data_IF_548014107206
#
_entry.id   IF_548014107206
#
_cell.length_a   1.000
_cell.length_b   1.000
_cell.length_c   1.000
_cell.angle_alpha   90.00
_cell.angle_beta   90.00
_cell.angle_gamma   90.00
#
_symmetry.space_group_name_H-M   'P 1'
#
loop_
_entity.id
_entity.type
_entity.pdbx_description
1 polymer ?
#
# COMPACT_ATOMS: atom_id res chain seq x y z
N UNK A 1 -51.00 24.17 25.71
CA UNK A 1 -50.27 24.17 24.61
C UNK A 1 -49.66 23.57 24.36
N UNK A 2 -49.27 22.50 23.07
CA UNK A 2 -48.35 21.63 22.56
C UNK A 2 -47.49 20.72 23.45
N UNK A 3 -47.98 19.64 23.62
CA UNK A 3 -46.64 18.31 22.65
C UNK A 3 -45.76 17.69 22.60
N UNK A 4 -45.85 16.66 23.32
CA UNK A 4 -45.88 15.76 22.73
C UNK A 4 -44.06 15.62 21.94
N UNK A 5 -43.43 14.24 22.22
CA UNK A 5 -43.13 13.27 22.10
C UNK A 5 -41.99 12.28 22.67
N UNK A 6 -41.96 11.26 23.58
CA UNK A 6 -41.14 10.48 23.60
C UNK A 6 -40.05 10.00 22.20
N UNK A 7 -38.83 9.68 22.42
CA UNK A 7 -37.77 9.38 21.41
C UNK A 7 -36.65 8.66 21.85
N UNK A 8 -36.53 7.44 22.65
CA UNK A 8 -35.66 6.60 22.06
C UNK A 8 -33.89 6.35 22.37
N UNK A 9 -33.44 6.18 23.70
CA UNK A 9 -32.17 5.40 23.57
C UNK A 9 -31.57 5.28 22.28
N UNK A 10 -30.15 5.78 22.30
CA UNK A 10 -28.79 5.17 22.15
C UNK A 10 -27.52 5.52 22.94
N UNK A 11 -27.00 5.45 24.13
CA UNK A 11 -26.26 5.04 24.79
C UNK A 11 -25.55 4.09 24.28
N UNK A 12 -24.96 3.94 22.78
CA UNK A 12 -23.99 2.99 22.52
C UNK A 12 -23.07 3.60 21.76
N UNK A 13 -21.62 3.93 22.07
CA UNK A 13 -20.35 3.60 21.42
C UNK A 13 -19.49 4.92 20.09
N UNK A 14 -19.40 5.85 20.91
CA UNK A 14 -18.83 7.06 20.33
C UNK A 14 -17.29 7.75 20.95
N UNK A 15 -17.02 6.91 21.92
CA UNK A 15 -16.10 6.91 22.54
C UNK A 15 -14.87 5.53 23.04
N UNK A 16 -15.08 4.96 21.85
CA UNK A 16 -13.68 4.11 21.70
C UNK A 16 -12.50 4.77 21.77
N UNK A 17 -12.06 4.93 23.19
CA UNK A 17 -10.53 5.26 23.14
C UNK A 17 -9.81 5.56 22.29
N UNK A 18 -9.57 6.63 22.02
CA UNK A 18 -8.21 7.82 21.39
C UNK A 18 -6.98 6.92 22.84
N UNK A 19 -6.51 5.98 22.37
CA UNK A 19 -5.55 5.35 22.67
C UNK A 19 -4.20 6.11 22.00
N UNK A 20 -3.58 6.69 22.48
CA UNK A 20 -2.36 7.44 22.44
C UNK A 20 -1.50 6.14 21.93
N UNK A 21 -1.94 6.03 20.31
CA UNK A 21 -0.68 4.75 18.95
C UNK A 21 0.52 5.48 19.75
N UNK A 22 1.43 4.70 20.64
CA UNK A 22 2.92 5.01 20.84
C UNK A 22 3.51 5.25 19.53
N UNK A 23 4.30 6.27 19.41
CA UNK A 23 4.44 7.09 18.02
C UNK A 23 5.78 6.35 17.39
N UNK A 24 4.53 5.34 17.00
CA UNK A 24 5.62 4.38 16.06
C UNK A 24 6.16 4.66 14.91
N UNK A 25 7.62 5.37 15.06
CA UNK A 25 8.40 6.17 14.17
C UNK A 25 8.03 5.13 12.63
N UNK A 26 8.08 5.72 11.54
CA UNK A 26 7.96 4.45 10.30
C UNK A 26 9.36 4.13 10.06
N UNK A 27 9.29 2.49 10.15
CA UNK A 27 10.36 1.86 10.01
C UNK A 27 11.70 2.52 9.12
N UNK A 28 13.02 2.36 8.87
CA UNK A 28 13.53 2.60 8.38
C UNK A 28 14.60 2.24 7.29
N UNK A 29 14.15 0.62 7.26
CA UNK A 29 13.51 -0.50 6.47
C UNK A 29 12.77 -1.01 6.20
N UNK A 30 12.27 -1.37 5.11
CA UNK A 30 10.92 -2.73 4.66
C UNK A 30 11.09 -3.80 4.01
N UNK A 31 10.89 -4.83 4.34
CA UNK A 31 10.65 -5.88 2.91
C UNK A 31 9.14 -5.69 2.52
N UNK A 32 9.22 -6.09 1.16
CA UNK A 32 7.83 -6.05 0.09
C UNK A 32 7.99 -7.37 -0.41
N UNK A 33 7.13 -8.32 -0.57
CA UNK A 33 6.51 -9.47 -1.08
C UNK A 33 5.32 -8.46 -2.19
N UNK A 34 5.59 -9.02 -3.17
CA UNK A 34 4.52 -9.22 -4.09
C UNK A 34 4.12 -10.58 -4.31
N UNK A 35 3.01 -10.69 -3.59
CA UNK A 35 2.76 -11.95 -3.99
C UNK A 35 1.84 -13.08 -5.18
N UNK A 36 0.95 -11.91 -5.57
CA UNK A 36 -0.02 -12.57 -6.82
C UNK A 36 -0.52 -11.01 -6.98
N UNK A 37 -1.22 -11.11 -8.69
CA UNK A 37 -1.75 -10.03 -9.53
C UNK A 37 -1.34 -10.01 -10.57
N UNK A 38 -1.59 -9.18 -11.79
CA UNK A 38 -1.61 -9.11 -12.81
C UNK A 38 -1.42 -7.65 -13.52
N UNK A 39 -0.27 -7.55 -14.17
CA UNK A 39 0.17 -6.47 -14.84
C UNK A 39 -0.89 -6.36 -16.45
N UNK A 40 -0.63 -5.16 -17.37
CA UNK A 40 -1.09 -5.08 -18.45
C UNK A 40 0.44 -4.77 -19.41
N UNK A 41 0.04 -6.16 -19.76
CA UNK A 41 1.21 -6.41 -21.07
C UNK A 41 0.70 -6.45 -22.96
N UNK A 42 0.69 -5.46 -23.63
CA UNK A 42 0.43 -5.33 -24.95
C UNK A 42 -1.49 -5.51 -24.71
N UNK A 43 -1.59 -4.34 -23.93
CA UNK A 43 -3.45 -4.49 -23.37
C UNK A 43 -3.78 -5.63 -22.49
N UNK A 44 -3.10 -6.75 -22.66
CA UNK A 44 -3.91 -7.80 -22.33
C UNK A 44 -3.23 -8.01 -20.30
N UNK A 45 -4.19 -8.36 -19.23
CA UNK A 45 -3.28 -8.60 -18.58
C UNK A 45 -2.96 -10.52 -18.50
N UNK A 46 -1.80 -9.92 -17.71
CA UNK A 46 -0.66 -11.10 -17.40
C UNK A 46 -0.46 -11.48 -15.56
N UNK A 47 -0.50 -12.38 -15.30
CA UNK A 47 0.04 -13.08 -14.05
C UNK A 47 1.47 -12.79 -13.83
N UNK A 48 1.94 -12.36 -12.79
CA UNK A 48 3.69 -12.33 -12.20
C UNK A 48 3.77 -13.18 -11.50
N UNK A 49 5.61 -13.39 -11.62
CA UNK A 49 5.59 -14.12 -10.85
C UNK A 49 6.13 -13.81 -9.15
N UNK A 50 5.84 -14.18 -7.99
CA UNK A 50 5.79 -13.56 -6.54
C UNK A 50 7.54 -13.20 -7.02
N UNK A 51 7.56 -12.35 -6.28
CA UNK A 51 8.93 -11.23 -5.62
C UNK A 51 8.90 -11.09 -4.01
N UNK A 52 10.49 -10.60 -4.21
CA UNK A 52 10.52 -10.19 -2.62
C UNK A 52 11.79 -8.85 -2.50
N UNK A 53 11.30 -7.80 -2.00
CA UNK A 53 12.52 -7.07 -2.09
C UNK A 53 12.73 -6.22 -0.60
N UNK A 54 13.94 -5.06 -0.29
CA UNK A 54 13.96 -4.12 0.15
C UNK A 54 14.18 -2.50 -0.20
N UNK A 55 13.64 -1.97 1.06
CA UNK A 55 13.81 -0.51 0.86
C UNK A 55 14.23 -0.17 1.98
N UNK A 56 15.20 0.71 1.54
CA UNK A 56 15.58 1.64 2.70
C UNK A 56 14.09 3.00 2.72
N UNK A 57 14.21 3.95 3.64
CA UNK A 57 13.93 5.42 3.95
C UNK A 57 14.35 5.96 3.03
N UNK A 58 13.66 6.89 2.40
CA UNK A 58 14.33 7.54 1.47
C UNK A 58 14.78 6.98 -0.10
N UNK A 59 14.71 5.73 -0.11
CA UNK A 59 14.65 4.74 -1.05
C UNK A 59 13.84 4.60 -2.45
N UNK A 60 14.10 5.18 -3.64
CA UNK A 60 12.90 4.75 -4.77
C UNK A 60 14.09 3.55 -6.21
N UNK A 61 13.51 2.38 -6.25
CA UNK A 61 14.62 1.18 -6.75
C UNK A 61 13.10 0.74 -7.84
N UNK A 62 13.94 -0.02 -8.90
CA UNK A 62 13.21 -0.35 -10.24
C UNK A 62 13.45 -2.11 -10.11
N UNK A 63 12.25 -2.24 -10.13
CA UNK A 63 12.28 -3.90 -9.30
C UNK A 63 11.58 -4.80 -10.50
N UNK A 64 12.09 -5.73 -10.66
CA UNK A 64 11.61 -6.66 -12.59
C UNK A 64 10.66 -6.97 -11.79
N UNK A 65 9.08 -6.85 -12.63
CA UNK A 65 8.19 -7.82 -12.45
C UNK A 65 8.50 -8.77 -14.21
N UNK A 66 8.53 -9.96 -13.77
CA UNK A 66 8.83 -10.85 -14.31
C UNK A 66 6.58 -11.51 -14.43
N UNK A 67 6.56 -12.38 -16.23
CA UNK A 67 5.64 -12.46 -16.42
C UNK A 67 5.87 -13.64 -17.70
N UNK A 68 4.82 -14.36 -18.10
CA UNK A 68 4.82 -15.34 -19.25
C UNK A 68 5.09 -14.49 -20.70
N UNK A 69 4.96 -13.56 -20.32
CA UNK A 69 5.48 -12.84 -22.00
C UNK A 69 6.88 -11.80 -22.04
N UNK A 70 7.49 -11.84 -20.95
CA UNK A 70 8.51 -11.11 -20.62
C UNK A 70 8.68 -10.86 -19.46
N UNK A 71 9.43 -9.85 -19.36
CA UNK A 71 10.14 -8.79 -18.06
C UNK A 71 9.80 -7.19 -18.34
N UNK A 72 8.71 -6.59 -17.00
CA UNK A 72 8.86 -5.44 -17.29
C UNK A 72 9.64 -5.07 -15.71
N UNK A 73 9.74 -3.20 -15.90
CA UNK A 73 10.16 -2.68 -14.63
C UNK A 73 8.94 -2.13 -14.05
N UNK A 74 8.73 -1.97 -12.72
CA UNK A 74 8.21 -1.39 -11.72
C UNK A 74 9.09 -0.26 -10.64
N UNK A 75 8.53 1.16 -10.88
CA UNK A 75 9.03 1.86 -9.93
C UNK A 75 8.33 1.58 -8.42
N UNK A 76 9.54 1.43 -7.68
CA UNK A 76 8.49 1.36 -6.42
C UNK A 76 9.48 2.18 -5.14
N UNK A 77 9.03 3.31 -4.42
CA UNK A 77 9.19 4.16 -3.58
C UNK A 77 9.25 4.08 -1.96
N UNK A 78 10.12 4.45 -1.06
CA UNK A 78 9.28 4.44 0.33
C UNK A 78 10.22 6.01 1.07
N UNK A 79 9.27 6.90 1.47
CA UNK A 79 9.42 8.26 1.66
C UNK A 79 8.54 8.74 2.62
N UNK A 80 8.86 8.88 3.61
CA UNK A 80 8.09 9.79 5.01
C UNK A 80 7.28 8.72 5.73
N UNK A 81 7.19 7.41 5.25
CA UNK A 81 6.87 6.61 5.96
C UNK A 81 5.54 5.97 5.06
N UNK A 82 5.85 6.86 3.73
CA UNK A 82 4.45 6.50 2.65
C UNK A 82 5.50 5.74 1.58
N UNK A 83 4.88 4.02 1.36
CA UNK A 83 5.17 3.47 0.20
C UNK A 83 4.39 3.98 -0.98
N UNK A 84 4.65 4.22 -1.94
CA UNK A 84 4.74 4.46 -3.73
C UNK A 84 4.85 3.17 -4.72
N UNK A 85 3.67 2.46 -5.00
CA UNK A 85 4.07 1.34 -5.99
C UNK A 85 2.99 1.79 -7.43
N UNK A 86 4.59 1.59 -8.20
CA UNK A 86 4.17 2.25 -9.71
C UNK A 86 4.34 3.13 -9.80
N UNK A 87 5.31 3.85 -9.25
CA UNK A 87 5.26 5.38 -9.43
C UNK A 87 6.24 5.42 -8.66
N UNK A 88 7.32 7.17 -8.81
CA UNK A 88 8.13 7.49 -8.47
C UNK A 88 7.52 8.53 -7.51
N UNK A 89 8.05 8.67 -6.09
CA UNK A 89 8.14 10.13 -5.09
C UNK A 89 8.37 11.53 -5.35
N UNK A 90 9.43 10.70 -6.40
CA UNK A 90 10.31 12.56 -6.24
C UNK A 90 9.26 12.71 -7.74
N UNK A 91 8.90 12.45 -8.69
CA UNK A 91 7.94 12.66 -9.94
C UNK A 91 6.89 13.39 -9.68
N UNK A 92 6.74 14.32 -10.06
CA UNK A 92 4.71 14.74 -9.26
C UNK A 92 4.07 14.18 -10.43
N UNK A 93 3.96 13.77 -11.81
CA UNK A 93 3.28 12.95 -12.72
C UNK A 93 3.14 11.84 -11.88
N UNK A 94 4.33 10.50 -12.07
CA UNK A 94 4.29 9.05 -11.48
C UNK A 94 3.62 9.41 -10.40
N UNK A 95 4.27 10.17 -9.28
CA UNK A 95 3.46 9.97 -7.80
C UNK A 95 2.03 10.27 -7.59
N UNK A 96 1.66 10.86 -8.56
CA UNK A 96 -0.36 10.94 -8.74
C UNK A 96 -0.61 9.66 -9.38
N UNK A 97 0.24 8.93 -9.88
CA UNK A 97 -0.70 7.59 -10.53
C UNK A 97 -0.67 6.56 -9.21
N UNK A 98 0.81 6.38 -8.62
CA UNK A 98 1.46 5.74 -8.03
C UNK A 98 -0.39 5.23 -6.73
N UNK A 99 0.09 3.90 -6.41
CA UNK A 99 -0.75 3.73 -5.12
C UNK A 99 0.18 3.90 -3.95
N UNK A 100 -0.47 4.78 -3.11
CA UNK A 100 0.16 4.87 -2.01
C UNK A 100 -0.15 4.00 -0.31
N UNK A 101 0.63 3.36 0.43
CA UNK A 101 0.29 2.94 1.28
C UNK A 101 0.90 3.78 2.70
N UNK A 102 0.39 4.34 3.73
CA UNK A 102 0.92 5.10 4.44
C UNK A 102 1.44 3.78 5.92
N UNK A 103 2.43 3.87 6.21
CA UNK A 103 3.00 3.41 7.77
C UNK A 103 1.86 2.96 8.62
N UNK A 104 1.92 1.71 8.75
CA UNK A 104 1.07 1.30 10.18
C UNK A 104 1.55 0.30 10.78
N UNK A 105 1.51 0.28 12.31
CA UNK A 105 2.45 -0.27 13.53
C UNK A 105 2.12 -1.85 12.94
N UNK A 106 0.71 -2.41 11.96
CA UNK A 106 1.12 -3.49 11.74
C UNK A 106 2.13 -3.65 11.09
N UNK A 107 2.62 -3.46 10.37
CA UNK A 107 3.94 -3.61 9.47
C UNK A 107 5.11 -4.22 10.66
N UNK A 108 5.33 -3.85 11.66
CA UNK A 108 5.85 -4.96 12.89
C UNK A 108 5.97 -6.18 12.51
N UNK A 109 4.36 -6.27 12.61
CA UNK A 109 4.45 -8.43 12.32
C UNK A 109 4.21 -8.69 10.81
N UNK A 110 3.84 -7.05 9.74
CA UNK A 110 3.72 -7.75 9.05
C UNK A 110 1.90 -7.55 8.26
N UNK A 111 2.09 -6.65 7.09
CA UNK A 111 0.35 -6.57 6.92
C UNK A 111 0.51 -6.74 5.34
N UNK A 112 -0.57 -7.43 5.32
CA UNK A 112 -0.95 -7.48 3.55
C UNK A 112 -2.14 -6.74 2.94
N UNK A 113 -1.95 -6.36 2.23
CA UNK A 113 -2.55 -5.52 0.88
C UNK A 113 -3.18 -5.88 0.10
N UNK A 114 -4.48 -5.24 -0.66
CA UNK A 114 -5.11 -5.81 -2.22
C UNK A 114 -5.17 -4.49 -2.89
N UNK A 115 -4.39 -4.30 -3.89
CA UNK A 115 -3.98 -3.03 -4.77
C UNK A 115 -4.48 -3.05 -5.95
N UNK A 116 -4.93 -1.91 -6.67
CA UNK A 116 -4.81 -1.37 -7.84
C UNK A 116 -3.92 -0.31 -7.97
N UNK A 117 -3.18 0.04 -9.13
CA UNK A 117 -2.69 0.83 -8.87
C UNK A 117 -3.06 1.73 -10.59
N UNK A 118 -2.53 2.75 -10.79
CA UNK A 118 -2.81 3.61 -12.24
C UNK A 118 -1.80 4.20 -12.99
N UNK A 119 -0.40 3.39 -12.18
CA UNK A 119 0.39 3.32 -12.72
C UNK A 119 1.24 2.94 -14.34
N UNK A 120 2.29 2.66 -14.90
CA UNK A 120 2.89 2.10 -15.71
C UNK A 120 2.47 1.03 -15.53
N UNK A 121 2.53 0.15 -14.95
CA UNK A 121 2.23 -1.32 -15.07
C UNK A 121 0.75 -1.80 -15.40
N UNK A 122 -0.39 -0.72 -14.30
CA UNK A 122 -1.53 -0.98 -13.82
C UNK A 122 -1.91 -2.46 -13.17
N UNK A 123 -1.04 -2.21 -12.13
CA UNK A 123 -1.48 -3.69 -11.85
C UNK A 123 -2.64 -3.82 -11.36
N UNK A 124 -3.63 -5.02 -11.35
CA UNK A 124 -4.37 -5.46 -10.89
C UNK A 124 -4.96 -6.85 -10.12
N UNK A 125 -5.08 -6.27 -8.78
CA UNK A 125 -5.78 -7.22 -7.90
C UNK A 125 -3.92 -7.72 -6.84
N UNK A 126 -3.29 -7.02 -6.94
CA UNK A 126 -2.12 -6.97 -6.53
C UNK A 126 -1.97 -6.99 -4.64
N UNK A 127 -1.92 -8.24 -4.38
CA UNK A 127 -1.55 -8.79 -3.08
C UNK A 127 0.07 -8.54 -2.73
N UNK A 128 0.14 -7.51 -1.79
CA UNK A 128 1.73 -7.09 -1.31
C UNK A 128 1.37 -7.22 0.13
N UNK A 129 2.32 -8.02 0.34
CA UNK A 129 2.62 -8.28 1.90
C UNK A 129 3.82 -7.43 2.45
N UNK A 130 4.06 -6.58 3.67
CA UNK A 130 4.97 -5.03 3.88
C UNK A 130 5.25 -5.33 5.00
N UNK A 131 6.50 -5.44 5.46
CA UNK A 131 7.07 -5.70 6.90
C UNK A 131 7.87 -5.35 7.57
N UNK A 132 8.11 -4.45 8.32
CA UNK A 132 9.54 -4.12 9.43
C UNK A 132 10.64 -5.20 8.72
N UNK A 133 11.40 -4.42 7.91
CA UNK A 133 12.88 -5.37 8.09
C UNK A 133 14.35 -4.39 8.96
N UNK A 134 14.76 -5.11 9.55
CA UNK A 134 16.20 -4.85 10.44
C UNK A 134 17.37 -4.61 9.31
#
# INVERSE_FOLDING_TARGET
>A
GNRSSVARRRATAEARADIPQKSTRPAKRIKIEFLDGTVAVRGKPLAFSPLSFHLKEGETRSVRIRTAKGTKKATVGYRNGVLYLDGNPSNVRQRSAAAKIDFSSHWNTGRTYHINTRGKLNFKGLTVRIKKAD
#
